data_IF_531953761954
#
_entry.id   IF_531953761954
#
_cell.length_a   1.000
_cell.length_b   1.000
_cell.length_c   1.000
_cell.angle_alpha   90.00
_cell.angle_beta   90.00
_cell.angle_gamma   90.00
#
_symmetry.space_group_name_H-M   'P 1'
#
loop_
_entity.id
_entity.type
_entity.pdbx_description
1 polymer ?
#
# COMPACT_ATOMS: atom_id res chain seq x y z
N UNK A 1 35.61 22.72 -23.49
CA UNK A 1 34.77 21.85 -24.77
C UNK A 1 33.45 22.27 -24.71
N UNK A 2 32.58 22.66 -23.71
CA UNK A 2 31.07 22.96 -23.28
C UNK A 2 30.97 24.04 -24.19
N UNK A 3 31.53 25.17 -24.28
CA UNK A 3 31.55 26.75 -24.72
C UNK A 3 31.62 26.29 -26.58
N UNK A 4 32.30 25.44 -27.08
CA UNK A 4 32.30 24.78 -28.27
C UNK A 4 30.98 24.04 -28.70
N UNK A 5 30.61 22.93 -27.61
CA UNK A 5 29.60 22.40 -28.01
C UNK A 5 28.09 23.46 -28.16
N UNK A 6 28.02 24.34 -27.25
CA UNK A 6 27.12 24.98 -27.10
C UNK A 6 26.92 25.73 -28.64
N UNK A 7 28.35 26.44 -28.82
CA UNK A 7 27.79 27.15 -29.97
C UNK A 7 28.13 26.67 -31.59
N UNK A 8 28.04 25.36 -31.35
CA UNK A 8 27.98 24.05 -32.72
C UNK A 8 26.42 24.20 -32.61
N UNK A 9 25.72 23.73 -31.44
CA UNK A 9 24.16 23.72 -30.82
C UNK A 9 23.86 24.92 -31.92
N UNK A 10 24.24 25.84 -31.08
CA UNK A 10 23.19 27.23 -31.80
C UNK A 10 23.74 27.09 -33.23
N UNK A 11 24.53 26.78 -34.08
CA UNK A 11 24.53 26.80 -35.31
C UNK A 11 23.84 26.19 -36.14
N UNK A 12 23.77 24.58 -35.58
CA UNK A 12 22.68 23.67 -35.97
C UNK A 12 21.27 23.61 -35.31
N UNK A 13 20.95 24.81 -35.23
CA UNK A 13 19.71 24.67 -34.64
C UNK A 13 18.22 24.26 -34.99
N UNK A 14 18.50 24.11 -36.61
CA UNK A 14 17.01 23.35 -37.24
C UNK A 14 17.30 21.95 -37.21
N UNK A 15 18.44 21.88 -37.17
CA UNK A 15 18.46 20.13 -37.12
C UNK A 15 18.39 19.22 -35.71
N UNK A 16 18.64 20.43 -34.79
CA UNK A 16 18.68 19.57 -33.39
C UNK A 16 17.48 19.54 -32.77
N UNK A 17 16.20 20.67 -33.62
CA UNK A 17 14.74 20.96 -33.23
C UNK A 17 14.54 19.66 -32.83
N UNK A 18 14.05 18.72 -33.81
CA UNK A 18 13.60 17.38 -33.68
C UNK A 18 13.63 16.99 -32.31
N UNK A 19 15.34 16.61 -32.43
CA UNK A 19 16.04 16.02 -31.01
C UNK A 19 15.58 16.45 -29.78
N UNK A 20 15.15 17.82 -29.81
CA UNK A 20 15.18 18.53 -28.51
C UNK A 20 13.53 18.53 -28.23
N UNK A 21 12.52 18.47 -29.11
CA UNK A 21 11.24 18.40 -28.83
C UNK A 21 10.81 16.48 -28.62
N UNK A 22 11.51 15.31 -29.14
CA UNK A 22 11.65 14.42 -28.47
C UNK A 22 11.98 14.13 -27.44
N UNK A 23 12.99 14.65 -26.89
CA UNK A 23 13.91 14.67 -25.66
C UNK A 23 12.94 15.80 -24.69
N UNK A 24 12.36 16.77 -25.13
CA UNK A 24 11.28 16.86 -24.09
C UNK A 24 9.92 16.36 -24.04
N UNK A 25 8.93 15.48 -25.05
CA UNK A 25 8.00 14.93 -24.84
C UNK A 25 8.73 13.69 -23.86
N UNK A 26 9.56 12.68 -24.57
CA UNK A 26 9.85 11.65 -23.74
C UNK A 26 10.13 12.03 -22.27
N UNK A 27 11.10 12.97 -21.87
CA UNK A 27 11.22 13.56 -20.33
C UNK A 27 10.00 13.31 -19.66
N UNK A 28 8.58 14.41 -20.24
CA UNK A 28 7.67 14.10 -19.36
C UNK A 28 6.48 12.43 -19.34
N UNK A 29 6.68 12.02 -20.15
CA UNK A 29 6.10 10.94 -20.47
C UNK A 29 6.87 9.77 -19.50
N UNK A 30 8.02 9.59 -19.51
CA UNK A 30 9.40 8.68 -18.84
C UNK A 30 8.66 9.18 -17.32
N UNK A 31 8.73 10.31 -16.90
CA UNK A 31 8.20 11.05 -15.32
C UNK A 31 7.31 10.50 -15.12
N UNK A 32 5.82 10.33 -16.05
CA UNK A 32 4.75 10.02 -15.08
C UNK A 32 4.64 8.86 -15.22
N UNK A 33 5.72 7.76 -15.89
CA UNK A 33 5.67 6.55 -15.60
C UNK A 33 6.92 5.46 -14.94
N UNK A 34 7.54 6.29 -14.53
CA UNK A 34 8.83 6.60 -13.19
C UNK A 34 7.86 6.89 -12.07
N UNK A 35 7.15 7.94 -12.02
CA UNK A 35 6.26 8.02 -10.55
C UNK A 35 5.00 7.56 -10.52
N UNK A 36 4.70 6.37 -11.83
CA UNK A 36 3.12 5.21 -11.34
C UNK A 36 4.64 3.97 -10.45
N UNK A 37 4.97 3.89 -11.29
CA UNK A 37 6.45 2.67 -10.80
C UNK A 37 6.46 2.82 -9.24
N UNK A 38 6.80 4.04 -8.81
CA UNK A 38 7.45 4.47 -7.61
C UNK A 38 6.86 4.59 -6.67
N UNK A 39 5.05 4.66 -6.83
CA UNK A 39 4.40 4.69 -6.14
C UNK A 39 4.09 2.83 -5.65
N UNK A 40 3.97 2.11 -6.69
CA UNK A 40 3.48 0.91 -6.91
C UNK A 40 4.35 0.11 -5.62
N UNK A 41 5.82 0.53 -6.35
CA UNK A 41 6.91 -0.18 -5.12
C UNK A 41 7.02 0.18 -3.70
N UNK A 42 6.75 2.08 -3.37
CA UNK A 42 6.67 1.95 -2.47
C UNK A 42 5.71 1.65 -1.55
N UNK A 43 4.53 1.46 -1.79
CA UNK A 43 3.12 1.15 -1.41
C UNK A 43 2.98 -0.53 -1.02
N UNK A 44 3.85 -1.56 -2.00
CA UNK A 44 4.30 -2.97 -1.39
C UNK A 44 5.24 -2.64 -0.62
N UNK A 45 5.99 -2.13 -0.27
CA UNK A 45 7.28 -1.59 0.62
C UNK A 45 6.92 -1.42 1.98
N UNK A 46 5.50 -0.92 1.88
CA UNK A 46 5.11 -0.05 3.17
C UNK A 46 4.34 -1.57 4.25
N UNK A 47 4.81 -1.09 5.62
CA UNK A 47 3.78 -2.72 6.41
C UNK A 47 2.54 -2.25 6.41
N UNK A 48 1.77 -3.39 6.44
CA UNK A 48 -0.02 -3.12 6.66
C UNK A 48 0.28 -2.86 8.32
N UNK A 49 0.56 -2.83 8.95
CA UNK A 49 0.62 -2.76 10.68
C UNK A 49 0.36 -3.45 11.22
N UNK A 50 -0.24 -4.97 10.67
CA UNK A 50 -0.89 -6.14 10.98
C UNK A 50 -0.12 -7.29 9.93
N UNK A 51 0.06 -8.23 11.23
CA UNK A 51 0.76 -9.78 10.12
C UNK A 51 -0.36 -10.54 10.15
N UNK A 52 -0.81 -11.12 8.56
CA UNK A 52 -1.63 -11.53 8.37
C UNK A 52 -1.61 -13.66 7.56
N UNK A 53 0.09 -13.10 8.19
CA UNK A 53 0.93 -14.65 7.45
C UNK A 53 0.59 -15.53 8.41
N UNK A 54 -0.01 -16.85 8.16
CA UNK A 54 -0.16 -18.12 8.90
C UNK A 54 -1.70 -17.68 10.22
N UNK A 55 -2.34 -16.84 9.49
CA UNK A 55 -3.27 -16.71 9.74
C UNK A 55 -4.80 -16.99 9.20
N UNK A 56 -5.52 -17.65 9.98
CA UNK A 56 -6.70 -18.53 9.14
C UNK A 56 -8.19 -17.41 9.96
N UNK A 57 -9.11 -17.75 8.98
CA UNK A 57 -10.42 -17.22 9.44
C UNK A 57 -11.19 -17.84 9.37
N UNK A 58 -12.20 -18.11 10.84
CA UNK A 58 -13.26 -19.06 10.95
C UNK A 58 -14.77 -18.15 10.72
N UNK A 59 -15.40 -18.16 10.15
CA UNK A 59 -16.98 -17.88 9.46
C UNK A 59 -18.00 -19.09 10.40
N UNK A 60 -17.91 -18.12 11.55
CA UNK A 60 -19.22 -18.84 11.84
C UNK A 60 -20.68 -18.72 10.85
N UNK A 61 -21.85 -19.75 10.87
CA UNK A 61 -23.41 -19.55 10.46
C UNK A 61 -23.82 -19.92 11.92
N UNK A 62 -25.19 -18.92 11.72
CA UNK A 62 -25.98 -19.07 12.67
C UNK A 62 -27.11 -20.28 12.39
N UNK A 63 -28.14 -21.20 13.02
CA UNK A 63 -29.13 -21.55 12.56
C UNK A 63 -30.36 -21.20 13.27
N UNK A 64 -31.14 -20.93 11.56
CA UNK A 64 -32.48 -19.91 12.12
C UNK A 64 -33.22 -20.44 13.23
N UNK A 65 -33.29 -21.49 13.24
CA UNK A 65 -34.19 -22.64 13.62
C UNK A 65 -34.41 -22.81 15.28
N UNK A 66 -32.97 -22.19 15.98
CA UNK A 66 -32.57 -22.49 17.12
C UNK A 66 -33.04 -21.17 17.66
N UNK A 67 -34.51 -21.00 17.95
CA UNK A 67 -34.44 -19.72 18.83
C UNK A 67 -33.92 -19.18 19.74
N UNK A 68 -33.50 -17.68 19.91
CA UNK A 68 -32.91 -17.25 20.88
C UNK A 68 -33.51 -16.12 21.43
N UNK A 69 -33.30 -16.19 22.69
CA UNK A 69 -34.21 -14.93 23.53
C UNK A 69 -33.23 -13.83 23.86
N UNK A 70 -33.73 -12.93 23.17
CA UNK A 70 -32.74 -11.70 22.92
C UNK A 70 -33.18 -10.66 23.95
N UNK A 71 -34.43 -10.86 24.52
CA UNK A 71 -35.24 -9.32 25.79
C UNK A 71 -34.68 -9.85 27.28
N UNK A 72 -33.82 -10.55 27.24
CA UNK A 72 -33.24 -10.71 28.46
C UNK A 72 -31.19 -11.04 28.58
N UNK A 73 -30.77 -10.14 29.20
CA UNK A 73 -28.92 -10.08 28.79
C UNK A 73 -29.13 -11.61 29.47
N UNK A 74 -29.51 -12.42 30.55
CA UNK A 74 -28.78 -13.79 30.94
C UNK A 74 -29.61 -14.65 29.76
N UNK A 75 -30.16 -14.46 29.17
CA UNK A 75 -30.68 -15.48 27.65
C UNK A 75 -29.37 -14.81 26.92
N UNK A 76 -29.20 -14.34 26.56
CA UNK A 76 -28.61 -13.48 25.44
C UNK A 76 -26.58 -14.27 25.82
N UNK A 77 -26.16 -14.37 27.27
CA UNK A 77 -25.31 -14.43 27.62
C UNK A 77 -25.24 -15.96 27.23
N UNK A 78 -26.59 -16.79 28.08
CA UNK A 78 -26.07 -18.40 27.74
C UNK A 78 -26.50 -18.89 26.85
N UNK A 79 -27.49 -18.66 25.72
CA UNK A 79 -27.75 -19.31 24.55
C UNK A 79 -26.56 -18.20 23.33
N UNK A 80 -26.39 -17.00 23.22
CA UNK A 80 -25.30 -16.60 22.57
C UNK A 80 -23.99 -16.66 22.68
N UNK A 81 -23.77 -15.96 23.75
CA UNK A 81 -22.24 -15.54 24.13
C UNK A 81 -21.39 -16.63 24.89
N UNK A 82 -21.94 -17.42 25.47
CA UNK A 82 -21.54 -18.53 26.36
C UNK A 82 -20.45 -20.01 25.31
N UNK A 83 -21.79 -20.31 24.11
CA UNK A 83 -21.38 -20.96 23.28
C UNK A 83 -20.69 -20.16 22.14
N UNK A 84 -20.22 -18.59 21.70
CA UNK A 84 -19.49 -18.48 20.78
C UNK A 84 -18.46 -18.44 22.08
N UNK A 85 -17.79 -18.33 22.85
CA UNK A 85 -16.28 -18.10 23.84
C UNK A 85 -16.58 -19.97 24.14
N UNK A 86 -16.98 -20.82 24.12
CA UNK A 86 -16.78 -22.21 24.13
C UNK A 86 -16.46 -22.32 22.70
N UNK A 87 -16.88 -21.83 21.61
CA UNK A 87 -15.95 -22.41 20.22
C UNK A 87 -14.52 -21.91 20.11
N UNK A 88 -14.17 -20.37 20.19
CA UNK A 88 -12.94 -19.69 20.44
C UNK A 88 -11.71 -20.61 21.38
N UNK A 89 -12.34 -20.79 22.66
CA UNK A 89 -11.61 -21.86 23.57
C UNK A 89 -11.30 -23.40 22.74
N UNK A 90 -12.45 -23.60 22.04
CA UNK A 90 -11.87 -25.42 21.38
C UNK A 90 -11.38 -25.35 20.38
N UNK A 91 -11.53 -24.38 19.49
CA UNK A 91 -10.74 -23.56 18.17
C UNK A 91 -8.93 -23.58 18.88
N UNK A 92 -8.88 -22.40 20.26
CA UNK A 92 -6.97 -22.68 20.62
C UNK A 92 -6.74 -23.09 21.19
N UNK A 93 -8.02 -24.64 21.96
CA UNK A 93 -7.18 -25.67 21.95
C UNK A 93 -6.51 -26.83 20.99
N UNK A 94 -6.55 -26.21 19.48
CA UNK A 94 -6.55 -27.42 18.47
C UNK A 94 -5.34 -27.05 18.03
N UNK A 95 -4.39 -28.84 18.03
CA UNK A 95 -3.24 -28.84 17.96
C UNK A 95 -2.47 -27.66 16.61
N UNK A 96 -1.41 -27.24 16.48
CA UNK A 96 -0.75 -26.60 15.69
C UNK A 96 -1.37 -24.66 16.03
N UNK A 97 -2.57 -24.48 16.56
CA UNK A 97 -2.86 -23.15 16.85
C UNK A 97 -1.96 -22.66 18.18
N UNK A 98 -1.20 -21.55 17.81
CA UNK A 98 -0.36 -20.67 18.75
C UNK A 98 -1.67 -19.32 19.18
N UNK A 99 -2.95 -19.04 18.66
CA UNK A 99 -3.82 -18.10 19.32
C UNK A 99 -4.94 -17.52 18.23
N UNK A 100 -6.18 -17.47 19.40
CA UNK A 100 -7.35 -17.35 18.96
C UNK A 100 -8.30 -16.24 19.61
N UNK A 101 -8.68 -15.37 18.39
CA UNK A 101 -9.21 -13.92 18.66
C UNK A 101 -10.72 -13.71 17.63
N UNK A 102 -12.01 -13.71 18.49
CA UNK A 102 -12.78 -12.89 17.83
C UNK A 102 -13.10 -11.73 17.49
N UNK A 103 -13.03 -11.44 16.30
CA UNK A 103 -13.34 -9.91 15.92
C UNK A 103 -14.88 -9.74 15.03
N UNK A 104 -15.51 -8.38 14.88
CA UNK A 104 -16.50 -7.98 13.78
C UNK A 104 -15.87 -6.21 13.57
N UNK A 105 -16.60 -6.37 12.44
CA UNK A 105 -16.34 -5.15 11.70
C UNK A 105 -15.41 -5.10 10.14
N UNK A 106 -14.71 -3.92 10.05
CA UNK A 106 -13.77 -3.56 9.21
C UNK A 106 -12.15 -5.15 9.05
N UNK A 107 -12.16 -5.91 8.19
CA UNK A 107 -10.93 -6.74 8.34
C UNK A 107 -9.73 -6.90 7.12
N UNK A 108 -8.62 -7.11 7.50
CA UNK A 108 -7.97 -6.69 6.42
C UNK A 108 -8.40 -7.44 4.83
N UNK A 109 -8.15 -6.79 3.62
CA UNK A 109 -8.68 -7.12 2.21
C UNK A 109 -10.21 -7.40 2.34
N UNK A 110 -10.82 -6.54 2.63
CA UNK A 110 -12.45 -6.28 2.55
C UNK A 110 -12.89 -5.49 2.41
N UNK A 111 -13.73 -4.82 1.67
CA UNK A 111 -14.67 -3.85 0.88
C UNK A 111 -15.66 -3.38 1.87
N UNK A 112 -15.86 -4.01 3.55
CA UNK A 112 -16.84 -3.33 3.90
C UNK A 112 -16.56 -2.57 4.52
N UNK A 113 -16.22 -1.47 4.86
CA UNK A 113 -16.18 -0.56 5.83
C UNK A 113 -17.10 0.19 6.84
N UNK A 114 -16.34 -0.44 8.35
CA UNK A 114 -17.35 0.22 9.22
C UNK A 114 -16.79 1.76 10.36
N UNK A 115 -16.83 2.44 9.37
CA UNK A 115 -16.40 3.69 9.61
C UNK A 115 -17.67 4.52 10.68
N UNK A 116 -16.94 5.37 11.93
CA UNK A 116 -17.41 5.53 12.77
C UNK A 116 -16.88 7.20 13.16
N UNK A 117 -17.57 8.24 13.73
CA UNK A 117 -17.23 9.94 13.77
C UNK A 117 -16.76 9.58 15.52
N UNK A 118 -15.75 10.52 16.00
CA UNK A 118 -15.13 10.30 16.83
C UNK A 118 -15.36 11.34 17.43
N UNK A 119 -15.01 12.18 18.40
CA UNK A 119 -14.67 13.82 19.30
C UNK A 119 -14.29 13.63 20.25
N UNK A 120 -13.56 14.81 20.65
CA UNK A 120 -12.50 15.10 21.85
C UNK A 120 -13.35 16.36 22.27
N UNK A 121 -14.03 16.96 21.85
CA UNK A 121 -14.99 18.06 22.11
C UNK A 121 -16.50 18.18 21.23
N UNK A 122 -17.17 18.74 21.41
CA UNK A 122 -18.24 19.08 20.39
C UNK A 122 -18.09 19.78 19.06
N UNK A 123 -17.01 20.47 18.94
CA UNK A 123 -16.46 21.13 17.52
C UNK A 123 -16.80 20.50 16.27
N UNK A 124 -15.55 19.66 16.69
CA UNK A 124 -15.11 18.34 15.35
C UNK A 124 -14.74 17.19 15.52
N UNK A 125 -15.67 16.28 14.54
CA UNK A 125 -15.86 14.81 14.58
C UNK A 125 -14.65 14.33 13.70
N UNK A 126 -13.91 13.22 13.92
CA UNK A 126 -13.04 13.11 12.81
C UNK A 126 -13.15 11.23 12.82
N UNK A 127 -13.20 11.19 11.59
CA UNK A 127 -13.84 9.64 11.43
C UNK A 127 -12.67 8.50 11.31
N UNK A 128 -12.72 7.12 11.84
CA UNK A 128 -12.00 6.24 12.23
C UNK A 128 -12.08 4.95 11.62
N UNK A 129 -11.74 3.80 11.31
CA UNK A 129 -12.17 2.79 10.67
C UNK A 129 -12.06 2.03 12.38
N UNK A 130 -13.87 1.24 12.78
CA UNK A 130 -14.05 0.60 13.84
C UNK A 130 -13.59 -1.20 13.53
N UNK A 131 -13.22 -1.76 14.60
CA UNK A 131 -13.27 -3.11 14.95
C UNK A 131 -13.38 -3.40 16.41
N UNK A 132 -14.33 -3.95 16.59
CA UNK A 132 -14.42 -4.71 17.74
C UNK A 132 -13.77 -6.41 17.52
N UNK A 133 -12.89 -6.15 19.26
CA UNK A 133 -11.94 -7.32 19.36
C UNK A 133 -12.01 -7.49 20.36
N UNK A 134 -11.78 -8.88 20.58
CA UNK A 134 -11.12 -9.47 21.79
C UNK A 134 -9.88 -9.35 22.46
N UNK A 135 -9.64 -9.63 23.75
CA UNK A 135 -8.35 -9.06 24.15
C UNK A 135 -6.95 -9.77 23.13
N UNK A 136 -7.36 -11.09 22.81
CA UNK A 136 -6.13 -12.07 22.27
C UNK A 136 -5.83 -11.63 20.81
N UNK A 137 -6.99 -10.43 20.34
CA UNK A 137 -6.36 -10.24 19.09
C UNK A 137 -5.17 -9.75 18.39
N UNK A 138 -4.12 -8.55 19.20
CA UNK A 138 -3.00 -8.30 19.17
C UNK A 138 -2.09 -9.70 19.14
N UNK A 139 -2.22 -11.24 19.82
CA UNK A 139 -1.53 -12.46 19.65
C UNK A 139 -1.56 -12.69 17.91
N UNK A 140 -3.11 -12.44 17.93
CA UNK A 140 -3.24 -13.27 16.30
C UNK A 140 -3.10 -12.42 15.34
N UNK A 141 -2.92 -11.10 15.13
CA UNK A 141 -2.65 -10.13 13.56
C UNK A 141 -0.98 -9.67 14.46
N UNK A 142 -0.74 -9.50 15.73
CA UNK A 142 0.61 -9.12 15.86
C UNK A 142 0.46 -7.74 15.45
N UNK A 143 -0.14 -6.84 15.73
CA UNK A 143 -0.50 -5.46 15.98
C UNK A 143 0.61 -4.91 15.74
N UNK A 144 1.29 -3.61 14.85
CA UNK A 144 2.57 -3.09 15.15
C UNK A 144 2.16 -2.25 16.32
N UNK A 145 2.66 -2.14 17.55
CA UNK A 145 2.11 -0.95 18.26
C UNK A 145 3.32 -0.07 18.74
N UNK A 146 2.62 1.13 18.86
CA UNK A 146 4.21 2.31 19.39
C UNK A 146 3.89 2.71 20.77
N UNK A 147 2.97 2.27 21.58
CA UNK A 147 2.88 2.54 22.43
C UNK A 147 1.61 1.81 23.23
N UNK A 148 1.32 1.39 24.59
CA UNK A 148 0.66 0.45 25.24
C UNK A 148 0.59 -1.06 24.62
N UNK A 149 -1.19 -1.35 24.68
CA UNK A 149 -1.18 -2.13 24.15
C UNK A 149 -3.24 -2.62 24.60
N UNK A 150 -3.30 -3.86 23.73
CA UNK A 150 -4.68 -4.47 24.01
C UNK A 150 -4.74 -4.95 25.46
N UNK A 151 -5.44 -3.98 26.55
CA UNK A 151 -4.84 -4.15 27.67
C UNK A 151 -6.12 -5.74 27.97
N UNK A 152 -6.51 -6.38 29.31
CA UNK A 152 -7.31 -7.17 29.60
C UNK A 152 -8.55 -6.66 29.67
N UNK A 153 -9.07 -6.25 28.36
CA UNK A 153 -11.09 -5.74 28.59
C UNK A 153 -12.14 -6.84 28.54
N UNK A 154 -12.33 -6.34 29.65
CA UNK A 154 -14.06 -6.84 29.59
C UNK A 154 -14.93 -6.42 28.64
N UNK A 155 -16.38 -7.32 28.49
CA UNK A 155 -17.12 -7.02 27.92
C UNK A 155 -17.74 -6.06 28.82
N UNK A 156 -18.58 -4.91 28.25
CA UNK A 156 -19.12 -4.08 29.28
C UNK A 156 -17.73 -3.15 30.14
N UNK A 157 -17.20 -3.04 29.80
CA UNK A 157 -16.05 -1.82 30.75
C UNK A 157 -16.25 -0.45 30.08
N UNK A 158 -16.49 0.30 31.32
CA UNK A 158 -16.43 2.11 31.29
C UNK A 158 -15.72 2.73 31.85
N UNK A 159 -15.07 3.44 30.88
CA UNK A 159 -14.93 3.92 29.60
C UNK A 159 -14.41 2.70 29.02
N UNK A 160 -14.82 2.60 27.50
CA UNK A 160 -14.57 1.62 26.92
C UNK A 160 -12.94 1.06 26.46
N UNK A 161 -12.26 0.42 26.96
CA UNK A 161 -10.73 0.55 26.68
C UNK A 161 -10.58 0.81 24.61
N UNK A 162 -9.65 1.65 24.26
CA UNK A 162 -9.54 2.01 22.96
C UNK A 162 -8.04 1.77 22.58
N UNK A 163 -7.87 0.94 21.51
CA UNK A 163 -6.30 0.91 20.43
C UNK A 163 -6.45 2.19 19.50
N UNK A 164 -6.03 2.77 19.24
CA UNK A 164 -6.03 4.12 18.08
C UNK A 164 -5.16 3.94 16.97
N UNK A 165 -5.13 4.42 15.92
CA UNK A 165 -3.56 4.07 15.46
C UNK A 165 -3.17 5.85 15.41
N UNK A 166 -1.99 6.14 15.24
CA UNK A 166 -1.22 7.03 14.78
C UNK A 166 -2.22 8.46 14.17
N UNK A 167 -2.91 8.17 12.83
CA UNK A 167 -3.53 9.06 12.28
C UNK A 167 -5.01 9.29 12.80
N UNK A 168 -5.25 8.00 13.93
CA UNK A 168 -6.46 8.74 14.52
C UNK A 168 -5.89 9.52 15.72
N UNK A 169 -5.05 9.30 16.44
CA UNK A 169 -4.56 10.11 17.60
C UNK A 169 -4.16 11.68 17.08
N UNK A 170 -3.54 11.53 16.32
CA UNK A 170 -3.18 12.93 15.83
C UNK A 170 -4.31 13.77 15.37
N UNK A 171 -5.55 13.37 15.10
CA UNK A 171 -6.47 13.85 14.34
C UNK A 171 -7.45 14.18 15.60
N UNK A 172 -7.44 13.41 16.64
CA UNK A 172 -8.18 13.65 17.75
C UNK A 172 -7.50 14.53 18.79
N UNK A 173 -5.94 14.09 18.83
CA UNK A 173 -5.02 14.90 20.32
C UNK A 173 -4.07 16.20 19.49
N UNK A 174 -3.94 15.95 18.33
CA UNK A 174 -2.55 16.75 17.51
C UNK A 174 -1.53 16.28 18.23
N UNK A 175 -1.50 14.65 18.41
CA UNK A 175 -0.60 14.22 18.85
C UNK A 175 -0.39 12.73 18.85
N UNK A 176 0.74 12.21 18.38
CA UNK A 176 0.76 10.39 18.07
C UNK A 176 0.94 9.86 19.11
N UNK A 177 1.44 10.43 20.78
CA UNK A 177 0.82 9.73 21.86
C UNK A 177 -0.51 10.42 22.49
N UNK A 178 -1.05 9.06 22.76
CA UNK A 178 -2.47 9.47 23.35
C UNK A 178 -2.85 8.53 24.35
N UNK A 179 -1.94 7.70 24.91
CA UNK A 179 -1.93 7.07 26.03
C UNK A 179 -2.87 7.87 27.43
N UNK A 180 -4.29 7.00 27.80
CA UNK A 180 -4.72 7.58 28.88
C UNK A 180 -5.73 8.70 28.83
N UNK A 181 -5.22 9.24 27.37
CA UNK A 181 -6.48 10.48 27.21
C UNK A 181 -8.04 9.52 26.66
N UNK A 182 -9.20 10.57 26.74
CA UNK A 182 -10.41 10.29 26.42
C UNK A 182 -11.17 10.53 25.12
N UNK A 183 -11.98 10.18 24.82
CA UNK A 183 -12.74 10.96 23.62
C UNK A 183 -14.17 10.06 23.79
N UNK A 184 -15.02 10.26 22.88
CA UNK A 184 -15.98 9.69 22.63
C UNK A 184 -16.85 9.44 21.15
N UNK A 185 -17.76 8.66 21.02
CA UNK A 185 -18.50 8.56 19.89
C UNK A 185 -19.45 9.60 19.55
N UNK A 186 -18.95 10.69 18.34
CA UNK A 186 -19.69 11.67 18.08
C UNK A 186 -21.00 11.49 18.09
N UNK A 187 -21.93 10.38 17.42
CA UNK A 187 -23.10 10.11 17.11
C UNK A 187 -23.77 9.80 18.44
N UNK A 188 -23.02 8.98 19.00
CA UNK A 188 -23.28 8.21 20.82
C UNK A 188 -22.38 9.15 21.68
N UNK A 189 -22.47 10.86 22.14
CA UNK A 189 -21.48 11.09 22.98
C UNK A 189 -21.97 10.52 24.39
N UNK A 190 -22.69 9.70 25.01
CA UNK A 190 -22.75 8.36 26.11
C UNK A 190 -21.74 7.66 26.07
N UNK A 191 -21.37 6.94 25.05
CA UNK A 191 -20.15 6.09 24.80
C UNK A 191 -18.95 6.70 23.94
N UNK A 192 -18.31 6.17 26.00
CA UNK A 192 -16.84 7.61 26.41
C UNK A 192 -15.51 6.45 26.24
N UNK A 193 -14.82 6.76 25.03
CA UNK A 193 -13.24 5.38 24.88
C UNK A 193 -12.08 6.38 25.77
N UNK A 194 -11.46 5.37 26.49
CA UNK A 194 -9.67 5.39 26.87
C UNK A 194 -9.21 4.66 26.03
N UNK A 195 -8.02 5.60 26.01
CA UNK A 195 -6.77 5.27 25.06
C UNK A 195 -5.99 4.25 25.68
N UNK A 196 -5.93 3.01 25.18
CA UNK A 196 -4.98 1.88 26.68
C UNK A 196 -3.92 1.74 24.90
N UNK A 197 -3.66 1.64 24.19
CA UNK A 197 -2.83 2.09 23.56
C UNK A 197 -2.78 2.85 21.88
N UNK A 198 -1.29 2.73 21.60
CA UNK A 198 -1.75 3.48 20.24
C UNK A 198 -0.66 2.59 19.10
N UNK A 199 -1.42 2.35 18.28
CA UNK A 199 -0.69 1.31 16.97
C UNK A 199 -0.24 2.88 15.87
N UNK A 200 1.01 1.56 15.62
CA UNK A 200 1.36 2.43 13.99
C UNK A 200 0.41 2.61 12.93
N UNK A 201 0.66 2.82 11.97
CA UNK A 201 -0.10 3.45 10.64
C UNK A 201 -0.90 1.76 10.36
N UNK A 202 -1.59 1.98 10.07
CA UNK A 202 -2.34 0.47 9.54
C UNK A 202 -3.23 0.96 8.15
N UNK A 203 -2.87 -0.12 7.02
CA UNK A 203 -3.98 0.04 6.02
C UNK A 203 -4.30 -1.18 5.96
N UNK A 204 -5.87 -1.81 5.18
CA UNK A 204 -6.49 -3.01 4.51
C UNK A 204 -6.09 -3.48 4.22
N UNK A 205 -5.16 -3.38 2.81
CA UNK A 205 -4.34 -4.09 1.49
C UNK A 205 -3.58 -3.58 1.15
N UNK A 206 -2.69 -4.19 0.44
CA UNK A 206 -1.25 -3.84 0.40
C UNK A 206 -0.80 -2.49 -0.31
N UNK A 207 -1.95 -2.26 -1.44
CA UNK A 207 -1.99 -0.81 -2.10
C UNK A 207 -2.72 0.43 -1.82
N UNK A 208 -3.46 0.28 -0.81
CA UNK A 208 -3.97 1.20 -0.27
C UNK A 208 -3.76 2.30 0.88
N UNK A 209 -3.96 3.16 1.58
CA UNK A 209 -3.40 4.52 2.17
C UNK A 209 -3.46 3.67 3.65
N UNK A 210 -2.91 4.49 4.44
CA UNK A 210 -3.29 4.74 6.25
C UNK A 210 -4.40 5.40 6.55
N UNK A 211 -4.90 4.34 7.60
CA UNK A 211 -6.29 4.67 7.33
C UNK A 211 -6.36 4.97 9.42
N UNK A 212 -7.63 6.34 9.80
CA UNK A 212 -7.75 6.10 10.68
C UNK A 212 -8.19 4.78 10.90
N UNK A 213 -7.75 4.23 12.39
CA UNK A 213 -8.24 2.88 12.63
C UNK A 213 -8.19 3.00 14.77
N UNK A 214 -9.49 2.11 14.77
CA UNK A 214 -9.43 2.21 16.52
C UNK A 214 -9.76 0.53 16.57
N UNK A 215 -9.12 -0.27 17.58
CA UNK A 215 -10.19 -1.08 18.19
C UNK A 215 -10.55 -0.69 19.21
N UNK A 216 -11.58 -1.77 19.37
CA UNK A 216 -12.17 -1.72 20.94
C UNK A 216 -12.87 -2.81 21.27
N UNK A 217 -12.93 -3.47 23.00
CA UNK A 217 -14.02 -4.08 23.01
C UNK A 217 -15.15 -4.61 22.45
N UNK A 218 -15.83 -5.50 22.40
CA UNK A 218 -16.96 -5.71 22.49
C UNK A 218 -18.11 -5.41 23.88
N UNK A 219 -19.63 -4.85 23.63
CA UNK A 219 -20.08 -4.97 24.76
C UNK A 219 -21.33 -5.60 24.65
N UNK A 220 -22.04 -6.31 25.18
CA UNK A 220 -23.01 -6.80 25.23
C UNK A 220 -24.30 -6.61 24.22
N UNK A 221 -24.82 -5.79 23.66
CA UNK A 221 -25.81 -4.95 22.53
C UNK A 221 -25.14 -5.30 21.21
N UNK A 222 -23.79 -5.39 21.24
CA UNK A 222 -23.00 -5.06 19.38
C UNK A 222 -22.98 -7.01 19.77
N UNK A 223 -22.13 -8.04 20.66
CA UNK A 223 -22.41 -9.02 20.70
C UNK A 223 -23.17 -9.82 20.10
N UNK A 224 -24.45 -9.35 20.99
CA UNK A 224 -25.86 -10.48 21.12
C UNK A 224 -26.70 -10.10 19.61
N UNK A 225 -26.07 -9.12 18.61
CA UNK A 225 -26.88 -8.94 16.95
C UNK A 225 -26.11 -9.22 16.59
N UNK A 226 -24.53 -9.83 16.32
CA UNK A 226 -23.87 -10.15 15.09
C UNK A 226 -22.80 -11.21 15.63
N UNK A 227 -22.76 -11.68 14.59
CA UNK A 227 -21.86 -13.15 14.32
C UNK A 227 -20.31 -12.66 13.98
N UNK A 228 -19.57 -12.86 15.03
CA UNK A 228 -17.88 -12.22 14.90
C UNK A 228 -17.39 -13.47 14.14
N UNK A 229 -16.33 -12.95 12.85
CA UNK A 229 -15.41 -13.82 12.91
C UNK A 229 -14.01 -14.57 14.03
N UNK A 230 -13.79 -15.70 13.73
CA UNK A 230 -12.40 -15.99 14.65
C UNK A 230 -11.68 -16.42 13.57
N UNK A 231 -10.28 -15.04 14.27
CA UNK A 231 -8.81 -14.91 13.52
C UNK A 231 -8.31 -16.82 14.22
N UNK A 232 -7.59 -17.05 13.81
CA UNK A 232 -6.85 -18.16 14.37
C UNK A 232 -4.99 -18.02 13.97
N UNK A 233 -4.27 -17.90 14.16
CA UNK A 233 -2.91 -18.16 14.42
C UNK A 233 -2.55 -19.39 14.28
N UNK A 234 -1.64 -20.08 13.32
CA UNK A 234 -1.45 -21.32 13.64
C UNK A 234 0.48 -21.26 13.27
N UNK A 235 1.00 -22.30 14.29
CA UNK A 235 2.50 -22.37 14.43
C UNK A 235 2.88 -22.42 12.89
N UNK A 236 3.88 -21.62 12.29
CA UNK A 236 4.75 -21.94 11.22
C UNK A 236 4.89 -23.39 10.83
N UNK A 237 5.20 -23.93 11.92
CA UNK A 237 5.93 -25.55 11.71
C UNK A 237 4.42 -26.28 11.49
N UNK A 238 3.25 -25.71 11.97
CA UNK A 238 1.87 -26.83 11.52
C UNK A 238 0.85 -26.15 10.25
N UNK A 239 1.49 -24.91 9.89
CA UNK A 239 0.61 -24.27 8.64
C UNK A 239 1.24 -24.91 7.10
N UNK A 240 0.65 -26.62 7.09
CA UNK A 240 0.83 -27.43 6.03
C UNK A 240 -0.54 -27.17 5.12
N UNK A 241 0.19 -27.29 3.29
CA UNK A 241 -0.74 -27.34 2.63
C UNK A 241 -2.63 -27.76 2.92
N UNK A 242 -2.53 -28.96 3.94
CA UNK A 242 -3.36 -29.87 4.49
C UNK A 242 -4.25 -29.51 5.93
N UNK A 243 -3.78 -28.18 6.24
CA UNK A 243 -4.07 -27.73 7.71
C UNK A 243 -5.24 -27.56 7.55
N UNK A 244 -5.82 -26.79 6.66
CA UNK A 244 -7.56 -25.90 6.52
C UNK A 244 -8.21 -27.14 6.61
N UNK A 245 -7.79 -28.35 5.37
CA UNK A 245 -8.55 -29.45 5.13
C UNK A 245 -8.79 -30.14 6.15
N UNK A 246 -8.13 -30.65 7.06
CA UNK A 246 -7.56 -31.59 8.50
C UNK A 246 -8.57 -30.71 9.93
N UNK A 247 -8.22 -29.58 9.93
CA UNK A 247 -9.22 -28.32 10.70
C UNK A 247 -10.39 -28.71 10.51
N UNK A 248 -11.12 -28.47 9.16
CA UNK A 248 -12.48 -28.73 8.89
C UNK A 248 -13.16 -30.05 9.38
N UNK A 249 -12.57 -31.30 8.80
CA UNK A 249 -12.62 -32.01 8.82
C UNK A 249 -12.70 -32.89 10.61
N UNK A 250 -12.09 -32.48 11.45
CA UNK A 250 -11.85 -32.45 13.03
C UNK A 250 -12.66 -31.98 13.82
N UNK A 251 -13.34 -30.68 13.12
CA UNK A 251 -14.03 -29.63 14.02
C UNK A 251 -15.52 -29.14 13.77
N UNK A 252 -15.22 -29.93 12.16
CA UNK A 252 -16.86 -29.19 12.05
C UNK A 252 -18.33 -29.77 12.54
N UNK A 253 -18.05 -31.25 13.38
CA UNK A 253 -18.65 -31.63 14.35
C UNK A 253 -18.79 -30.93 16.03
N UNK A 254 -17.26 -30.54 15.89
CA UNK A 254 -17.25 -30.00 17.76
C UNK A 254 -17.67 -28.65 17.57
N UNK A 255 -17.51 -27.85 16.56
CA UNK A 255 -18.31 -26.29 16.48
C UNK A 255 -19.49 -25.83 16.29
N UNK A 256 -20.17 -26.95 16.18
CA UNK A 256 -21.96 -26.66 16.14
C UNK A 256 -22.61 -26.95 17.57
N UNK A 257 -22.24 -25.64 18.04
CA UNK A 257 -22.53 -25.59 19.49
C UNK A 257 -23.15 -24.35 19.85
N UNK A 258 -24.48 -24.85 20.33
CA UNK A 258 -26.04 -23.31 20.54
C UNK A 258 -26.50 -23.53 19.11
N UNK A 259 -26.78 -21.81 18.71
CA UNK A 259 -26.84 -21.87 17.13
C UNK A 259 -25.52 -21.82 16.57
N UNK A 260 -24.58 -21.64 16.34
CA UNK A 260 -23.39 -21.95 15.97
C UNK A 260 -22.86 -22.82 15.15
N UNK A 261 -22.49 -22.52 13.74
CA UNK A 261 -21.90 -24.24 13.19
C UNK A 261 -21.07 -23.66 12.13
N UNK A 262 -19.61 -24.19 11.75
CA UNK A 262 -18.52 -23.90 10.95
C UNK A 262 -19.30 -23.50 9.71
N UNK A 263 -19.17 -22.41 9.60
CA UNK A 263 -19.79 -22.03 7.84
C UNK A 263 -18.80 -21.94 6.82
N UNK A 264 -17.24 -21.28 7.13
CA UNK A 264 -16.34 -21.28 6.15
C UNK A 264 -14.92 -21.37 7.07
N UNK A 265 -13.79 -21.71 6.43
CA UNK A 265 -12.45 -21.50 7.22
C UNK A 265 -11.24 -21.92 5.70
N UNK A 266 -10.72 -20.38 5.63
CA UNK A 266 -9.94 -20.06 4.73
C UNK A 266 -8.97 -19.26 5.31
N UNK A 267 -7.87 -19.38 5.08
CA UNK A 267 -6.30 -18.25 5.17
C UNK A 267 -6.75 -17.18 4.46
N UNK A 268 -5.82 -16.46 5.08
CA UNK A 268 -5.98 -14.86 5.30
C UNK A 268 -5.13 -14.46 3.77
N UNK A 269 -4.29 -15.64 2.88
CA UNK A 269 -3.59 -15.78 1.58
C UNK A 269 -4.75 -15.48 0.48
N UNK A 270 -5.62 -16.60 0.89
CA UNK A 270 -6.61 -17.02 0.34
C UNK A 270 -7.35 -15.21 0.17
N UNK A 271 -8.16 -15.05 1.58
CA UNK A 271 -8.78 -13.93 0.84
C UNK A 271 -8.27 -13.04 0.67
N UNK A 272 -6.67 -12.44 0.68
CA UNK A 272 -6.30 -11.51 0.08
C UNK A 272 -6.24 -12.00 -1.41
N UNK A 273 -5.85 -12.64 -2.11
CA UNK A 273 -6.08 -13.58 -3.64
C UNK A 273 -7.57 -13.66 -3.96
N UNK A 274 -8.28 -13.35 -3.11
CA UNK A 274 -9.63 -13.27 -4.28
C UNK A 274 -10.01 -11.98 -3.50
N UNK A 275 -9.56 -10.88 -2.65
CA UNK A 275 -9.57 -9.53 -3.01
C UNK A 275 -8.81 -8.96 -3.91
N UNK A 276 -7.87 -9.34 -4.21
CA UNK A 276 -7.20 -8.97 -5.49
C UNK A 276 -7.71 -9.02 -6.88
N UNK A 277 -8.27 -10.49 -6.72
CA UNK A 277 -9.29 -10.40 -8.22
C UNK A 277 -10.53 -9.80 -8.28
N UNK A 278 -10.97 -9.73 -7.31
CA UNK A 278 -12.14 -8.57 -7.74
C UNK A 278 -12.52 -7.42 -7.35
N UNK A 279 -10.94 -6.74 -6.98
CA UNK A 279 -10.71 -5.29 -7.03
C UNK A 279 -10.28 -5.14 -8.94
N UNK A 280 -9.68 -6.24 -9.21
CA UNK A 280 -8.75 -6.26 -10.40
C UNK A 280 -7.07 -5.30 -10.54
N UNK A 281 -6.94 -4.91 -8.90
CA UNK A 281 -5.83 -4.20 -8.55
C UNK A 281 -4.58 -4.58 -9.24
N UNK A 282 -4.10 -5.52 -8.84
CA UNK A 282 -2.97 -6.55 -9.27
C UNK A 282 -2.79 -6.77 -10.90
N UNK A 283 -4.05 -7.09 -11.46
CA UNK A 283 -3.93 -7.41 -13.06
C UNK A 283 -3.51 -5.98 -13.23
N UNK A 284 -4.09 -4.82 -12.95
CA UNK A 284 -4.18 -3.27 -13.55
C UNK A 284 -3.12 -3.27 -13.59
N UNK A 285 -2.22 -3.04 -12.54
CA UNK A 285 -1.06 -2.79 -12.11
C UNK A 285 0.29 -3.31 -13.01
N UNK A 286 -0.27 -5.10 -13.29
CA UNK A 286 0.83 -5.88 -14.12
C UNK A 286 0.50 -5.08 -15.56
N UNK A 287 -0.81 -5.09 -16.24
CA UNK A 287 -1.23 -4.13 -17.49
C UNK A 287 0.03 -3.07 -17.65
N UNK A 288 -0.85 -2.37 -16.41
CA UNK A 288 0.35 -0.74 -17.03
C UNK A 288 1.76 -1.07 -16.62
N UNK A 289 2.26 -1.40 -15.95
CA UNK A 289 3.62 -1.94 -15.88
C UNK A 289 4.57 -2.35 -17.18
N UNK A 290 3.87 -3.86 -17.81
CA UNK A 290 3.71 -4.16 -18.87
C UNK A 290 3.94 -2.95 -20.27
N UNK A 291 2.93 -2.37 -20.20
CA UNK A 291 2.84 -0.82 -21.00
C UNK A 291 3.77 -0.17 -21.02
N UNK A 292 4.25 -0.15 -19.72
CA UNK A 292 5.29 1.33 -19.65
C UNK A 292 6.79 0.26 -19.81
N UNK A 293 7.04 -0.64 -19.23
CA UNK A 293 8.30 -1.07 -19.89
C UNK A 293 8.43 -1.12 -21.36
N UNK A 294 7.31 -1.66 -21.92
CA UNK A 294 7.07 -1.63 -23.32
C UNK A 294 7.48 -0.25 -24.58
N UNK A 295 6.64 0.83 -23.63
CA UNK A 295 7.05 1.98 -23.68
C UNK A 295 8.38 2.53 -23.83
N UNK A 296 9.22 2.44 -22.69
CA UNK A 296 10.61 2.44 -22.15
C UNK A 296 11.60 1.63 -23.37
N UNK A 297 11.55 0.48 -23.60
CA UNK A 297 12.14 -0.01 -25.04
C UNK A 297 12.20 0.67 -26.02
N UNK A 298 10.60 1.42 -26.54
CA UNK A 298 10.45 2.17 -27.79
C UNK A 298 11.24 3.03 -27.57
N UNK A 299 11.33 3.92 -26.38
CA UNK A 299 11.97 5.39 -25.90
C UNK A 299 13.22 5.03 -26.47
N UNK A 300 13.93 3.70 -25.42
CA UNK A 300 15.34 3.53 -25.85
C UNK A 300 15.70 3.36 -27.15
N UNK A 301 15.02 2.71 -27.92
CA UNK A 301 15.36 2.49 -29.65
C UNK A 301 15.79 3.87 -29.90
N UNK A 302 14.23 4.93 -30.13
CA UNK A 302 14.06 5.74 -30.63
C UNK A 302 15.46 6.41 -30.90
N UNK A 303 16.03 7.06 -29.35
CA UNK A 303 16.90 7.52 -28.77
C UNK A 303 18.41 7.06 -29.58
N UNK A 304 18.29 5.66 -29.33
CA UNK A 304 19.40 5.27 -30.00
C UNK A 304 19.49 5.38 -31.47
N UNK A 305 18.30 5.08 -32.29
CA UNK A 305 18.25 5.45 -33.58
C UNK A 305 19.19 6.68 -33.82
N UNK A 306 18.02 7.54 -33.03
CA UNK A 306 18.55 9.02 -33.50
C UNK A 306 19.66 9.56 -33.02
N UNK A 307 20.33 9.27 -32.04
CA UNK A 307 22.08 9.36 -32.18
C UNK A 307 22.86 8.46 -33.03
N UNK A 308 22.20 7.36 -32.93
CA UNK A 308 23.55 6.56 -34.11
C UNK A 308 23.05 7.47 -35.39
N UNK A 309 22.04 7.29 -36.30
CA UNK A 309 22.14 8.52 -37.19
C UNK A 309 22.73 9.92 -37.30
N UNK A 310 22.57 10.65 -36.37
CA UNK A 310 23.46 11.73 -35.64
C UNK A 310 25.03 11.60 -35.67
N UNK A 311 25.49 10.46 -35.04
CA UNK A 311 26.66 9.93 -35.20
C UNK A 311 27.24 9.53 -36.43
N UNK A 312 26.12 9.30 -37.71
CA UNK A 312 26.82 8.56 -38.86
C UNK A 312 26.92 9.69 -39.85
N UNK A 313 25.89 10.83 -39.85
CA UNK A 313 25.84 11.77 -40.58
C UNK A 313 27.23 12.57 -40.36
N UNK A 314 27.99 12.45 -39.46
CA UNK A 314 28.97 13.46 -38.64
C UNK A 314 29.66 12.35 -39.12
N UNK A 315 30.18 11.19 -39.32
CA UNK A 315 31.37 10.28 -39.58
C UNK A 315 32.47 11.48 -40.39
N UNK A 316 32.27 12.13 -41.51
CA UNK A 316 33.49 12.71 -42.12
C UNK A 316 34.36 14.10 -41.33
N UNK A 317 33.33 14.96 -40.22
CA UNK A 317 33.79 15.14 -39.03
C UNK A 317 34.67 14.76 -37.91
N UNK A 318 33.81 13.57 -37.84
CA UNK A 318 34.82 12.74 -36.83
C UNK A 318 36.38 12.39 -37.11
N UNK A 319 36.33 11.91 -38.59
CA UNK A 319 37.58 12.03 -39.11
C UNK A 319 38.43 12.64 -39.29
N UNK A 320 38.09 14.31 -39.52
CA UNK A 320 38.87 14.88 -39.86
C UNK A 320 39.80 15.22 -38.46
N UNK A 321 38.85 15.56 -37.04
CA UNK A 321 39.26 15.68 -35.57
C UNK A 321 40.25 14.66 -35.65
N UNK A 322 40.49 12.98 -35.80
CA UNK A 322 41.13 12.49 -35.45
C UNK A 322 42.38 12.49 -36.46
N UNK A 323 42.15 13.38 -37.63
CA UNK A 323 43.31 13.51 -38.07
C UNK A 323 44.67 14.67 -38.02
N UNK A 324 43.52 15.56 -37.37
CA UNK A 324 43.81 16.76 -36.47
C UNK A 324 44.79 16.50 -34.88
N UNK A 325 44.71 14.92 -34.66
CA UNK A 325 45.24 14.40 -33.49
C UNK A 325 44.48 14.44 -32.41
N UNK A 326 42.94 14.62 -32.33
CA UNK A 326 42.51 14.17 -31.05
C UNK A 326 42.09 12.56 -31.40
N UNK A 327 41.91 12.13 -29.86
CA UNK A 327 41.78 10.91 -29.25
C UNK A 327 40.55 10.42 -29.80
N UNK A 328 40.47 8.87 -29.86
CA UNK A 328 39.16 8.37 -29.88
C UNK A 328 37.99 8.58 -28.59
N UNK A 329 38.65 8.82 -27.70
CA UNK A 329 37.94 9.15 -26.18
C UNK A 329 37.64 10.49 -25.99
N UNK A 330 38.49 11.53 -26.81
CA UNK A 330 38.32 12.93 -26.77
C UNK A 330 36.62 13.04 -27.63
N UNK A 331 36.69 12.15 -28.53
CA UNK A 331 35.52 12.57 -29.53
C UNK A 331 34.45 12.07 -28.87
N UNK A 332 34.22 10.69 -28.28
CA UNK A 332 33.15 10.32 -27.53
C UNK A 332 32.85 11.41 -26.06
N UNK A 333 33.67 11.72 -25.67
CA UNK A 333 33.03 12.94 -24.39
C UNK A 333 32.61 13.95 -25.62
N UNK A 334 33.06 14.42 -26.16
CA UNK A 334 32.61 15.70 -27.27
C UNK A 334 31.01 15.28 -27.12
N UNK A 335 30.29 14.27 -28.14
CA UNK A 335 29.31 13.74 -28.83
C UNK A 335 28.76 13.27 -27.43
N UNK A 336 29.06 12.98 -26.14
CA UNK A 336 28.33 13.08 -24.93
C UNK A 336 28.04 13.86 -24.61
N UNK A 337 29.14 15.01 -24.19
CA UNK A 337 28.80 16.25 -23.61
C UNK A 337 27.64 16.94 -24.94
N UNK A 338 27.81 17.33 -25.99
CA UNK A 338 26.83 17.73 -26.68
C UNK A 338 25.84 17.56 -26.41
N UNK A 339 25.18 15.88 -26.80
CA UNK A 339 24.04 15.63 -26.16
C UNK A 339 23.71 15.34 -24.62
N UNK A 340 24.69 15.62 -24.08
CA UNK A 340 24.13 15.68 -22.20
C UNK A 340 23.56 17.44 -22.24
N UNK A 341 23.64 18.37 -23.09
CA UNK A 341 23.79 19.72 -23.20
C UNK A 341 22.21 19.75 -24.11
N UNK A 342 21.92 19.02 -25.03
CA UNK A 342 20.75 18.85 -25.45
C UNK A 342 19.26 18.39 -24.57
N UNK A 343 20.07 16.92 -23.55
CA UNK A 343 19.30 16.79 -22.66
C UNK A 343 18.63 17.66 -21.79
N UNK A 344 19.63 18.52 -20.89
CA UNK A 344 19.30 19.54 -20.14
C UNK A 344 18.54 20.39 -20.77
N UNK A 345 18.78 20.84 -21.99
CA UNK A 345 18.20 21.72 -22.51
C UNK A 345 16.73 21.56 -22.95
N UNK A 346 16.16 20.33 -23.16
CA UNK A 346 15.16 19.85 -23.46
C UNK A 346 14.21 19.82 -22.17
N UNK A 347 14.97 19.62 -21.10
CA UNK A 347 14.10 19.07 -19.43
C UNK A 347 14.11 20.02 -19.30
N UNK A 348 14.93 21.24 -19.07
CA UNK A 348 14.40 22.31 -18.16
C UNK A 348 12.45 22.80 -18.63
N UNK A 349 12.44 23.21 -19.76
CA UNK A 349 10.85 22.86 -20.09
C UNK A 349 10.46 21.58 -19.46
N UNK A 350 10.61 20.59 -19.78
CA UNK A 350 9.72 19.19 -19.59
C UNK A 350 9.48 19.54 -17.87
N UNK A 351 11.15 19.74 -17.03
CA UNK A 351 10.77 19.87 -15.57
C UNK A 351 9.25 20.67 -15.22
N UNK A 352 9.15 21.62 -15.83
CA UNK A 352 8.22 22.81 -15.79
C UNK A 352 6.86 22.35 -15.93
N UNK A 353 6.77 21.77 -16.97
CA UNK A 353 5.52 21.03 -17.22
C UNK A 353 5.21 19.73 -16.30
N UNK A 354 6.19 19.06 -15.95
CA UNK A 354 6.26 17.65 -14.66
C UNK A 354 5.90 18.27 -13.73
N UNK A 355 5.97 19.70 -13.11
CA UNK A 355 5.81 19.97 -12.06
C UNK A 355 4.80 20.93 -11.87
N UNK A 356 4.12 21.00 -12.62
CA UNK A 356 2.66 21.64 -13.05
C UNK A 356 1.47 20.34 -13.27
N UNK A 357 1.81 19.60 -13.64
CA UNK A 357 1.40 18.28 -13.72
C UNK A 357 0.94 17.41 -12.02
N UNK A 358 2.10 17.37 -11.82
CA UNK A 358 2.54 17.20 -10.21
C UNK A 358 1.58 17.82 -9.37
N UNK A 359 1.91 19.50 -9.18
CA UNK A 359 1.37 20.23 -8.42
C UNK A 359 -0.40 20.21 -8.56
N UNK A 360 -0.91 20.36 -9.43
CA UNK A 360 -2.80 19.64 -10.09
C UNK A 360 -2.99 18.37 -9.70
N UNK A 361 -1.66 17.37 -9.32
CA UNK A 361 -2.28 16.12 -8.60
C UNK A 361 -3.01 15.15 -10.06
N UNK A 362 -2.43 15.72 -10.96
CA UNK A 362 -3.19 14.79 -12.54
C UNK A 362 -2.17 13.33 -12.43
N UNK A 363 -1.31 12.85 -11.94
CA UNK A 363 -0.70 12.34 -11.56
C UNK A 363 -1.62 10.73 -10.97
N UNK A 364 -2.91 11.00 -11.08
CA UNK A 364 -3.72 10.05 -10.36
C UNK A 364 -3.41 8.11 -10.30
N UNK A 365 -2.66 8.08 -9.25
CA UNK A 365 -2.39 6.73 -8.86
C UNK A 365 -3.78 5.88 -8.25
N UNK A 366 -4.25 4.39 -9.11
CA UNK A 366 -5.13 3.64 -8.19
C UNK A 366 -5.54 3.65 -6.55
N UNK A 367 -6.85 4.31 -6.43
CA UNK A 367 -7.56 4.39 -5.21
C UNK A 367 -6.39 5.46 -4.26
N UNK A 368 -5.97 6.50 -5.37
CA UNK A 368 -5.57 7.92 -4.08
C UNK A 368 -4.36 7.30 -3.12
N UNK A 369 -3.51 6.13 -3.80
CA UNK A 369 -2.88 5.41 -3.02
C UNK A 369 -1.87 6.26 -2.16
N UNK A 370 -1.49 7.11 -2.75
CA UNK A 370 -0.40 8.05 -2.38
C UNK A 370 -1.11 9.22 -2.84
N UNK A 371 -0.43 10.13 -1.74
CA UNK A 371 -0.99 11.42 -1.69
C UNK A 371 -0.05 11.89 -2.88
N UNK A 372 0.39 13.37 -3.30
CA UNK A 372 1.16 14.35 -3.73
C UNK A 372 2.09 14.73 -2.88
N UNK A 373 3.53 14.94 -2.90
CA UNK A 373 4.16 15.24 -1.87
C UNK A 373 5.67 15.82 -3.00
N UNK A 374 6.18 16.68 -2.66
CA UNK A 374 7.09 17.56 -3.10
C UNK A 374 8.93 16.27 -3.01
N UNK A 375 8.54 15.87 -2.06
CA UNK A 375 9.43 14.60 -1.87
C UNK A 375 9.49 13.76 -3.00
N UNK A 376 8.25 13.20 -3.36
CA UNK A 376 8.14 12.56 -4.34
C UNK A 376 8.09 12.91 -5.54
N UNK A 377 7.97 14.17 -6.09
CA UNK A 377 8.95 14.76 -7.15
C UNK A 377 9.66 14.49 -7.52
N UNK A 378 10.67 15.16 -6.09
CA UNK A 378 11.88 14.95 -6.35
C UNK A 378 12.40 13.70 -6.64
N UNK A 379 12.22 12.68 -5.97
CA UNK A 379 13.02 11.27 -6.06
C UNK A 379 12.59 10.68 -7.76
N UNK A 380 11.39 10.66 -8.19
CA UNK A 380 10.92 10.26 -9.10
C UNK A 380 11.50 11.57 -10.41
N UNK A 381 12.05 12.56 -10.25
CA UNK A 381 13.05 13.23 -11.14
C UNK A 381 14.05 13.02 -11.25
N UNK A 382 14.64 12.96 -10.02
CA UNK A 382 15.95 12.00 -9.44
C UNK A 382 16.12 11.10 -10.76
N UNK A 383 15.39 9.91 -10.57
CA UNK A 383 15.16 8.67 -11.60
C UNK A 383 15.12 8.90 -12.85
N UNK A 384 13.93 9.81 -13.28
CA UNK A 384 14.18 10.21 -14.56
C UNK A 384 15.12 10.46 -15.37
N UNK A 385 15.79 11.62 -14.56
CA UNK A 385 17.23 12.07 -15.18
C UNK A 385 17.94 10.64 -14.98
N UNK A 386 18.46 9.77 -14.23
CA UNK A 386 19.67 8.81 -14.27
C UNK A 386 19.02 7.78 -15.26
N UNK A 387 17.77 7.39 -15.85
CA UNK A 387 17.04 6.60 -16.76
C UNK A 387 17.71 7.22 -18.47
N UNK A 388 17.33 8.47 -18.17
CA UNK A 388 17.46 9.44 -19.43
C UNK A 388 19.26 9.47 -20.05
N UNK A 389 19.81 9.73 -18.48
CA UNK A 389 21.59 10.14 -18.73
C UNK A 389 22.27 8.67 -19.04
N UNK A 390 21.82 7.52 -18.68
CA UNK A 390 21.79 6.27 -18.86
C UNK A 390 21.65 5.68 -20.50
N UNK A 391 20.60 5.80 -21.09
CA UNK A 391 19.77 5.62 -22.25
C UNK A 391 20.98 6.48 -23.17
N UNK A 392 21.07 7.39 -23.37
CA UNK A 392 21.69 8.61 -24.09
C UNK A 392 23.09 8.31 -23.93
N UNK A 393 23.73 8.28 -22.64
CA UNK A 393 25.48 7.24 -22.84
C UNK A 393 25.23 6.32 -23.54
N UNK A 394 24.28 5.01 -23.27
CA UNK A 394 23.84 3.77 -24.48
C UNK A 394 24.20 4.07 -25.69
N UNK A 395 22.92 5.00 -25.96
CA UNK A 395 23.13 5.59 -27.44
C UNK A 395 24.12 6.10 -28.27
N UNK A 396 25.07 6.91 -27.30
CA UNK A 396 26.31 7.46 -27.46
C UNK A 396 27.83 6.70 -27.62
N UNK A 397 27.82 5.49 -26.59
CA UNK A 397 28.93 4.74 -26.90
C UNK A 397 28.92 3.54 -27.88
N UNK A 398 27.72 3.32 -28.05
CA UNK A 398 27.91 2.17 -29.11
C UNK A 398 27.68 2.16 -30.29
N UNK A 399 27.26 3.10 -30.80
CA UNK A 399 28.05 3.79 -32.29
C UNK A 399 29.25 4.41 -32.21
N UNK A 400 29.73 5.27 -31.06
CA UNK A 400 30.85 5.86 -31.66
C UNK A 400 31.90 5.16 -30.73
N UNK A 401 31.96 3.61 -31.13
CA UNK A 401 33.12 2.67 -30.82
C UNK A 401 33.23 1.92 -32.07
N UNK A 402 32.38 2.01 -32.75
CA UNK A 402 32.10 1.40 -34.21
C UNK A 402 32.68 2.01 -35.22
N UNK A 403 32.74 3.35 -35.11
CA UNK A 403 33.05 5.15 -36.00
C UNK A 403 34.70 4.97 -35.51
#
# INVERSE_FOLDING_TARGET
>A
MWKLAFKQLWKNRKSNYWILTELFVVSILLWYCVDFLYVVVRKNLEPMGVDTEHVYRLKLGANPTVPINRSHPDSIQAQWIDPLLQIVRLTEAYPGVEAAAYYYGTEPYDDNWMMQGYAVNEENAYRGIIRYVSGNYDKVFKVDMREGGFADWHINQTPQGAVVSEELADSLFHSRSAMGKTFHDHYEPSLNFKVSGVSRSMKYDVYGRYEPFIYTPFNTPRLAYTIPVIGIRVKASADTHGFAQQFINNMKSKLNIGPFYLFNFTSYDFKAEVYDTATGITKYISVISGVIVFFLFIVFLGILGTFWFTIETRRPEIGLRMAVGSTRRGVLYYFFSESLILFFLSFIPAFIVCASLAYWDVTYTFNDAMDYSWIRFWQTQLFTVLIMTGIITAGVIAPARRA
#
